data_IF_282325939793
#
_entry.id   IF_282325939793
#
_cell.length_a   1.000
_cell.length_b   1.000
_cell.length_c   1.000
_cell.angle_alpha   90.00
_cell.angle_beta   90.00
_cell.angle_gamma   90.00
#
_symmetry.space_group_name_H-M   'P 1'
#
loop_
_entity.id
_entity.type
_entity.pdbx_description
1 polymer ?
#
# COMPACT_ATOMS: atom_id res chain seq x y z
N UNK A 1 -17.59 6.32 -5.04
CA UNK A 1 -17.19 5.18 -4.11
C UNK A 1 -17.16 4.18 -4.73
N UNK A 2 -16.31 3.33 -5.06
CA UNK A 2 -16.61 1.84 -6.00
C UNK A 2 -17.31 0.83 -4.28
N UNK A 3 -18.02 0.39 -5.48
CA UNK A 3 -18.91 -0.84 -4.45
C UNK A 3 -18.12 -2.16 -4.57
N UNK A 4 -18.88 -3.41 -4.02
CA UNK A 4 -18.01 -4.47 -3.90
C UNK A 4 -18.60 -4.98 -5.19
N UNK A 5 -17.77 -5.70 -6.12
CA UNK A 5 -17.55 -6.17 -6.84
C UNK A 5 -17.13 -4.87 -8.19
N UNK A 6 -16.88 -4.12 -7.51
CA UNK A 6 -15.96 -3.05 -8.84
C UNK A 6 -14.67 -3.49 -8.88
N UNK A 7 -14.28 -3.17 -10.07
CA UNK A 7 -12.82 -3.88 -10.59
C UNK A 7 -11.66 -2.30 -10.84
N UNK A 8 -10.92 -3.07 -9.93
CA UNK A 8 -9.71 -1.68 -10.50
C UNK A 8 -8.39 -2.40 -11.25
N UNK A 9 -7.46 -1.26 -11.73
CA UNK A 9 -6.10 -1.80 -12.36
C UNK A 9 -5.17 -1.53 -11.04
N UNK A 10 -4.37 -2.25 -10.41
CA UNK A 10 -3.00 -2.02 -9.73
C UNK A 10 -2.20 -2.10 -10.81
N UNK A 11 -1.07 -1.33 -10.36
CA UNK A 11 -0.07 -0.70 -11.36
C UNK A 11 0.85 -0.48 -10.31
N UNK A 12 2.39 -1.52 -10.10
CA UNK A 12 3.62 -1.29 -9.59
C UNK A 12 4.69 -0.91 -10.21
N UNK A 13 5.01 0.07 -9.92
CA UNK A 13 6.39 0.56 -10.68
C UNK A 13 7.32 -0.13 -9.21
N UNK A 14 8.15 -1.03 -9.77
CA UNK A 14 9.92 -1.15 -9.14
C UNK A 14 10.67 -0.47 -9.65
N UNK A 15 11.82 -0.48 -9.43
CA UNK A 15 13.26 0.18 -9.95
C UNK A 15 13.24 1.67 -9.24
N UNK A 16 14.66 2.39 -9.62
CA UNK A 16 15.20 3.13 -9.24
C UNK A 16 15.10 4.62 -10.08
N UNK A 17 14.48 5.55 -9.33
CA UNK A 17 13.70 6.56 -9.82
C UNK A 17 15.01 7.99 -10.91
N UNK A 18 16.40 7.15 -10.68
CA UNK A 18 17.25 7.95 -11.66
C UNK A 18 17.58 7.53 -12.84
N UNK A 19 16.12 7.95 -14.04
CA UNK A 19 16.53 8.55 -15.39
C UNK A 19 17.41 7.35 -16.29
N UNK A 20 17.39 6.15 -15.71
CA UNK A 20 17.80 5.02 -16.19
C UNK A 20 16.79 4.22 -16.51
N UNK A 21 16.96 3.57 -17.54
CA UNK A 21 15.85 2.41 -17.98
C UNK A 21 15.63 1.03 -17.40
N UNK A 22 15.75 1.33 -16.13
CA UNK A 22 15.16 0.19 -15.71
C UNK A 22 13.99 0.23 -14.11
N UNK A 23 12.85 0.99 -14.60
CA UNK A 23 11.69 0.72 -14.11
C UNK A 23 10.77 -0.21 -14.72
N UNK A 24 10.51 -1.63 -13.52
CA UNK A 24 9.90 -2.21 -14.24
C UNK A 24 8.06 -1.94 -14.09
N UNK A 25 7.76 -1.75 -14.89
CA UNK A 25 5.44 -1.57 -14.79
C UNK A 25 4.93 -3.07 -14.54
N UNK A 26 4.78 -3.28 -13.47
CA UNK A 26 3.47 -4.51 -13.70
C UNK A 26 1.86 -4.21 -13.56
N UNK A 27 1.34 -4.68 -13.75
CA UNK A 27 -0.07 -4.44 -13.70
C UNK A 27 -1.23 -6.06 -13.24
N UNK A 28 -1.71 -5.71 -11.89
CA UNK A 28 -2.83 -6.90 -12.02
C UNK A 28 -4.06 -6.32 -11.78
N UNK A 29 -5.31 -6.64 -11.72
CA UNK A 29 -6.26 -6.12 -11.19
C UNK A 29 -6.44 -6.29 -9.76
N UNK A 30 -7.80 -5.51 -9.38
CA UNK A 30 -8.25 -5.40 -7.44
C UNK A 30 -9.30 -5.74 -7.75
N UNK A 31 -10.02 -6.04 -6.92
CA UNK A 31 -11.45 -6.57 -6.69
C UNK A 31 -12.05 -5.91 -5.75
N UNK A 32 -12.90 -5.08 -5.65
CA UNK A 32 -13.61 -4.46 -4.29
C UNK A 32 -14.08 -5.51 -3.82
N UNK A 33 -13.64 -5.87 -2.18
CA UNK A 33 -14.79 -6.79 -1.79
C UNK A 33 -15.36 -5.77 -0.48
N UNK A 34 -14.78 -4.73 -0.27
CA UNK A 34 -15.94 -3.39 0.86
C UNK A 34 -15.08 -2.14 0.94
N UNK A 35 -15.38 -1.38 1.65
CA UNK A 35 -14.93 0.23 1.75
C UNK A 35 -13.15 -0.17 1.91
N UNK A 36 -12.95 0.31 1.04
CA UNK A 36 -10.90 0.26 1.47
C UNK A 36 -10.61 -1.50 1.16
N UNK A 37 -11.36 -2.22 0.97
CA UNK A 37 -11.07 -3.89 1.14
C UNK A 37 -10.94 -4.38 -0.39
N UNK A 38 -9.73 -4.88 -0.20
CA UNK A 38 -9.90 -5.65 -1.98
C UNK A 38 -8.97 -6.99 -1.68
N UNK A 39 -9.12 -7.65 -2.90
CA UNK A 39 -8.37 -9.10 -2.97
C UNK A 39 -7.10 -8.12 -4.62
N UNK A 40 -6.35 -8.94 -4.70
CA UNK A 40 -5.57 -8.81 -6.11
C UNK A 40 -5.39 -10.35 -6.69
N UNK A 41 -5.01 -9.97 -7.90
CA UNK A 41 -5.26 -11.01 -9.01
C UNK A 41 -4.23 -11.94 -9.23
N UNK A 42 -3.05 -11.31 -8.17
CA UNK A 42 -1.88 -12.41 -8.04
C UNK A 42 -1.75 -12.91 -6.62
N UNK A 43 -2.51 -12.80 -5.89
CA UNK A 43 -2.78 -13.95 -4.35
C UNK A 43 -4.48 -13.64 -4.46
N UNK A 44 -4.70 -14.66 -3.01
CA UNK A 44 -5.87 -14.48 -2.58
C UNK A 44 -6.31 -13.90 -1.10
N UNK A 45 -5.08 -12.65 -0.99
CA UNK A 45 -5.27 -12.34 0.33
C UNK A 45 -6.40 -11.09 0.49
N UNK A 46 -6.51 -11.00 1.35
CA UNK A 46 -7.63 -9.56 1.57
C UNK A 46 -6.39 -8.83 1.97
N UNK A 47 -6.75 -7.08 1.21
CA UNK A 47 -5.60 -6.30 1.70
C UNK A 47 -6.95 -5.01 2.01
N UNK A 48 -6.77 -4.64 3.11
CA UNK A 48 -7.09 -3.77 3.80
C UNK A 48 -6.56 -1.99 3.51
N UNK A 49 -6.95 -0.84 3.30
CA UNK A 49 -6.46 0.78 3.90
C UNK A 49 -6.80 0.70 5.04
N UNK A 50 -5.67 0.92 6.33
CA UNK A 50 -5.80 0.76 7.51
C UNK A 50 -6.12 2.15 7.55
N UNK A 51 -5.63 3.08 7.31
CA UNK A 51 -5.04 4.95 7.00
C UNK A 51 -4.86 5.49 6.17
N UNK A 52 -5.05 6.62 5.73
CA UNK A 52 -4.72 7.36 4.71
C UNK A 52 -4.55 9.02 5.52
N UNK A 53 -3.54 9.99 5.29
CA UNK A 53 -3.55 11.16 5.42
C UNK A 53 -4.46 11.66 5.16
N UNK A 54 -4.94 13.07 5.65
CA UNK A 54 -5.58 13.98 5.33
C UNK A 54 -5.66 14.50 4.11
N UNK A 55 -4.13 14.84 3.20
CA UNK A 55 -4.01 15.22 1.56
C UNK A 55 -4.30 13.68 0.85
N UNK A 56 -4.38 12.56 1.42
CA UNK A 56 -4.16 11.86 0.20
C UNK A 56 -2.91 11.30 -0.31
N UNK A 57 -2.20 11.70 0.79
CA UNK A 57 -0.37 11.42 -0.03
C UNK A 57 -0.10 10.29 0.39
N UNK A 58 0.42 10.26 1.91
CA UNK A 58 0.82 8.77 2.62
C UNK A 58 -0.73 7.40 2.97
N UNK A 59 -0.28 6.27 2.68
CA UNK A 59 -1.46 5.54 3.37
C UNK A 59 -0.98 4.06 3.53
N UNK A 60 -1.31 3.87 4.44
CA UNK A 60 -1.24 1.95 5.33
C UNK A 60 -2.44 1.06 4.79
N UNK A 61 -1.76 0.26 4.06
CA UNK A 61 -2.14 -0.88 3.63
C UNK A 61 -1.60 -2.49 4.24
N UNK A 62 -2.45 -3.44 4.62
CA UNK A 62 -1.98 -4.59 5.01
C UNK A 62 -3.17 -5.50 5.22
N UNK A 63 -2.69 -6.79 4.98
CA UNK A 63 -3.45 -8.25 5.37
C UNK A 63 -4.08 -7.87 6.69
N UNK A 64 -5.12 -8.69 7.06
CA UNK A 64 -6.18 -8.58 8.14
C UNK A 64 -5.15 -9.65 9.00
N UNK A 65 -4.37 -10.82 8.61
CA UNK A 65 -3.74 -11.29 9.08
C UNK A 65 -2.28 -11.03 9.98
N UNK A 66 -2.10 -9.54 9.61
CA UNK A 66 -0.62 -8.85 10.05
C UNK A 66 0.59 -9.21 9.19
N UNK A 67 0.42 -9.94 8.15
CA UNK A 67 1.59 -10.63 7.78
C UNK A 67 2.30 -10.08 6.65
N UNK A 68 1.46 -9.28 6.08
CA UNK A 68 1.98 -8.06 4.71
C UNK A 68 1.27 -6.46 5.39
N UNK A 69 2.08 -5.68 5.36
CA UNK A 69 1.73 -4.44 5.74
C UNK A 69 3.07 -3.54 4.93
N UNK A 70 2.61 -2.41 4.30
CA UNK A 70 2.98 -1.49 3.64
C UNK A 70 2.79 -0.42 4.02
N UNK A 71 3.93 0.95 3.89
CA UNK A 71 3.65 2.35 3.80
C UNK A 71 3.75 2.60 2.01
N UNK A 72 2.66 3.13 1.49
CA UNK A 72 2.42 3.98 0.48
C UNK A 72 2.29 5.84 0.74
N UNK A 73 3.82 6.44 -0.12
CA UNK A 73 3.77 7.77 -0.29
C UNK A 73 3.54 8.09 -1.70
N UNK A 74 3.32 9.40 -1.88
CA UNK A 74 3.19 9.90 -3.13
C UNK A 74 4.11 10.27 -3.45
N UNK A 75 5.26 10.80 -2.89
CA UNK A 75 6.68 11.54 -2.94
C UNK A 75 7.45 10.39 -2.58
N UNK A 76 8.52 10.52 -3.41
CA UNK A 76 9.43 9.13 -3.31
C UNK A 76 10.21 9.72 -2.01
N UNK A 77 10.59 10.80 -1.86
CA UNK A 77 11.23 11.25 0.06
C UNK A 77 10.07 10.94 0.97
N UNK A 78 8.86 10.85 1.21
CA UNK A 78 7.76 11.03 1.98
C UNK A 78 7.57 12.34 2.23
N UNK A 79 6.70 12.28 3.36
CA UNK A 79 6.86 13.30 4.58
C UNK A 79 7.07 12.47 5.78
N UNK A 80 8.45 12.82 6.60
CA UNK A 80 8.40 11.96 7.98
C UNK A 80 7.62 12.17 8.76
N UNK A 81 7.17 12.98 8.60
CA UNK A 81 5.95 13.20 9.77
C UNK A 81 4.88 12.17 9.46
N UNK A 82 4.39 12.52 8.80
CA UNK A 82 3.60 11.15 8.27
C UNK A 82 4.13 9.45 7.79
N UNK A 83 5.34 9.40 7.49
CA UNK A 83 6.04 7.83 7.71
C UNK A 83 5.81 7.39 8.71
N UNK A 84 6.10 8.63 10.08
CA UNK A 84 5.83 8.19 11.19
C UNK A 84 5.03 8.04 11.99
N UNK A 85 3.83 8.53 11.47
CA UNK A 85 2.40 8.36 12.24
C UNK A 85 2.05 6.99 10.83
N UNK A 86 2.02 6.89 9.97
CA UNK A 86 2.09 5.43 9.17
C UNK A 86 2.66 3.94 10.14
N UNK A 87 4.05 4.79 10.24
CA UNK A 87 4.30 3.29 11.14
C UNK A 87 3.82 3.00 12.52
N UNK A 88 3.11 4.03 13.16
CA UNK A 88 2.57 4.11 14.68
C UNK A 88 1.04 3.34 14.13
N UNK A 89 -0.02 3.69 13.37
CA UNK A 89 -1.04 2.72 12.54
C UNK A 89 -0.29 1.52 12.96
N UNK A 90 0.35 1.08 11.74
CA UNK A 90 0.76 -0.37 12.09
C UNK A 90 0.94 -1.03 12.84
N UNK A 91 1.74 -0.44 14.17
CA UNK A 91 2.33 -1.15 15.15
C UNK A 91 0.75 -1.22 16.43
N UNK A 92 -0.12 -0.09 16.10
CA UNK A 92 -1.27 0.02 16.49
C UNK A 92 -2.05 -1.20 16.19
N UNK A 93 -2.28 -1.54 14.70
CA UNK A 93 -2.91 -2.41 14.38
C UNK A 93 -2.85 -4.32 14.61
N UNK A 94 -1.30 -3.94 15.12
CA UNK A 94 -0.46 -5.63 15.64
C UNK A 94 0.46 -5.83 14.65
N UNK A 95 1.11 -4.96 13.71
CA UNK A 95 2.12 -5.60 12.66
C UNK A 95 3.35 -5.76 13.10
N UNK A 96 4.52 -6.16 12.75
CA UNK A 96 5.87 -6.15 13.28
C UNK A 96 6.41 -4.93 12.35
N UNK A 97 6.52 -3.74 13.01
CA UNK A 97 7.09 -2.64 12.23
C UNK A 97 8.27 -2.64 12.51
N UNK A 98 9.23 -3.72 13.12
CA UNK A 98 10.96 -3.70 12.76
C UNK A 98 11.10 -4.55 11.85
N UNK A 99 10.22 -5.24 10.94
CA UNK A 99 10.44 -5.91 9.72
C UNK A 99 9.94 -4.98 8.34
N UNK A 100 9.80 -3.53 8.65
CA UNK A 100 9.76 -2.47 7.17
C UNK A 100 11.19 -2.17 7.03
N UNK A 101 11.00 -2.42 5.82
CA UNK A 101 11.82 -1.89 4.79
C UNK A 101 11.80 -0.71 3.89
N UNK A 102 12.36 0.02 3.70
CA UNK A 102 12.20 0.82 2.76
C UNK A 102 12.46 0.07 1.39
N UNK A 103 11.57 0.65 0.15
CA UNK A 103 11.72 -0.06 -1.23
C UNK A 103 11.91 0.84 -2.13
N UNK A 104 13.58 0.90 -2.74
CA UNK A 104 13.77 2.08 -3.05
C UNK A 104 14.01 1.79 -4.60
#
# INVERSE_FOLDING_TARGET
MPGAGDTFTWTETSGQPSGASGAEQSATLGTMIGQGRFTLDWDDHAYWVLWVDEGFRTAVIGTPNGRFGFIADRSPKGGADRIKAAREILDFNGYDVSQLRVLK
#
